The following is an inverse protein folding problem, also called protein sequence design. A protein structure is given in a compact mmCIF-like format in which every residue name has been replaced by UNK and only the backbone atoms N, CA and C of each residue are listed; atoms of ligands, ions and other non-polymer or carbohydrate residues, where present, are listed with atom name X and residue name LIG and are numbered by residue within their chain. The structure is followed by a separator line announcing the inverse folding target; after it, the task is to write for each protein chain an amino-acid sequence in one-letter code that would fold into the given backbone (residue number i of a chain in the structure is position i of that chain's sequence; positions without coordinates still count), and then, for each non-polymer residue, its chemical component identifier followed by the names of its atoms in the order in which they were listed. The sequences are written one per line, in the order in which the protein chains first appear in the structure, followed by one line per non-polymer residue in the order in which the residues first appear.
data_IF_759557753053
#
_entry.id   IF_759557753053
#
_cell.length_a   1.000
_cell.length_b   1.000
_cell.length_c   1.000
_cell.angle_alpha   90.00
_cell.angle_beta   90.00
_cell.angle_gamma   90.00
#
_symmetry.space_group_name_H-M   'P 1'
#
loop_
_entity.id
_entity.type
_entity.pdbx_description
1 polymer ?
#
# COMPACT_ATOMS: atom_id res chain seq x y z
N UNK A 1 6.84 -21.32 19.06
CA UNK A 1 6.52 -19.76 19.04
C UNK A 1 7.40 -18.77 17.50
N UNK A 2 6.37 -17.90 17.34
CA UNK A 2 7.03 -16.78 15.99
C UNK A 2 7.82 -16.45 16.31
N UNK A 3 9.05 -15.51 15.62
CA UNK A 3 9.52 -14.64 16.04
C UNK A 3 8.78 -13.17 15.53
N UNK A 4 9.26 -12.11 16.52
CA UNK A 4 8.49 -10.94 17.11
C UNK A 4 8.74 -10.29 14.97
N UNK A 5 9.38 -10.43 14.27
CA UNK A 5 9.75 -10.09 13.27
C UNK A 5 8.64 -10.48 12.40
N UNK A 6 8.81 -12.18 12.52
CA UNK A 6 7.51 -12.59 11.31
C UNK A 6 6.08 -11.84 11.28
N UNK A 7 6.21 -11.70 13.12
CA UNK A 7 4.41 -10.90 13.42
C UNK A 7 4.25 -9.60 13.40
N UNK A 8 5.18 -9.30 13.49
CA UNK A 8 5.71 -7.17 12.89
C UNK A 8 5.08 -7.73 11.46
N UNK A 9 5.79 -7.96 10.82
CA UNK A 9 5.63 -7.83 9.26
C UNK A 9 4.59 -8.63 8.76
N UNK A 10 4.16 -9.47 9.45
CA UNK A 10 2.30 -10.07 8.64
C UNK A 10 1.86 -8.83 9.11
N UNK A 11 1.63 -7.99 10.62
CA UNK A 11 0.71 -6.77 10.87
C UNK A 11 1.03 -5.60 10.18
N UNK A 12 1.85 -5.56 9.94
CA UNK A 12 2.87 -4.41 8.44
C UNK A 12 1.77 -4.77 7.27
N UNK A 13 2.14 -5.77 6.27
CA UNK A 13 1.62 -6.19 5.26
C UNK A 13 0.05 -6.03 4.83
N UNK A 14 -0.44 -6.51 6.71
CA UNK A 14 -2.11 -6.45 6.40
C UNK A 14 -2.68 -4.89 6.49
N UNK A 15 -1.43 -4.03 7.60
CA UNK A 15 -2.31 -2.92 7.54
C UNK A 15 -2.02 -2.07 6.01
N UNK A 16 -0.88 -2.28 5.09
CA UNK A 16 -0.85 -2.07 4.10
C UNK A 16 -1.96 -2.33 2.82
N UNK A 17 -2.79 -3.41 3.41
CA UNK A 17 -4.27 -4.20 2.12
C UNK A 17 -5.28 -3.16 2.90
N UNK A 18 -5.60 -2.88 4.10
CA UNK A 18 -6.38 -2.16 4.76
C UNK A 18 -6.23 -0.22 4.22
N UNK A 19 -5.04 0.32 4.11
CA UNK A 19 -4.83 1.44 3.61
C UNK A 19 -4.99 1.30 1.74
N UNK A 20 -4.91 0.53 1.24
CA UNK A 20 -5.00 0.08 -0.08
C UNK A 20 -6.28 0.29 -0.40
N UNK A 21 -7.26 -0.48 0.69
CA UNK A 21 -8.65 -0.91 0.35
C UNK A 21 -9.42 0.85 0.51
N UNK A 22 -9.23 1.72 1.50
CA UNK A 22 -10.11 2.55 2.09
C UNK A 22 -9.00 3.51 0.94
N UNK A 23 -8.12 3.57 0.81
CA UNK A 23 -7.65 4.49 -1.03
C UNK A 23 -8.55 4.16 -2.06
N UNK A 24 -8.85 2.85 -2.23
CA UNK A 24 -9.83 2.87 -3.21
C UNK A 24 -11.46 3.70 -3.16
N UNK A 25 -11.65 3.10 -2.52
CA UNK A 25 -12.56 3.70 -1.34
C UNK A 25 -12.95 4.99 -2.31
N UNK A 26 -11.96 5.45 -1.23
CA UNK A 26 -12.04 6.87 -1.46
C UNK A 26 -11.79 7.47 -2.99
N UNK A 27 -11.04 7.00 -4.04
CA UNK A 27 -11.06 6.75 -5.27
C UNK A 27 -12.66 6.89 -6.11
N UNK A 28 -13.00 5.59 -5.19
CA UNK A 28 -14.35 5.38 -5.84
C UNK A 28 -15.25 6.33 -5.41
N UNK A 29 -15.55 6.83 -4.50
CA UNK A 29 -16.44 8.62 -4.28
C UNK A 29 -15.71 9.66 -4.83
N UNK A 30 -14.72 10.02 -4.88
CA UNK A 30 -13.94 11.18 -5.54
C UNK A 30 -14.58 10.85 -6.94
N UNK A 31 -14.58 9.62 -8.08
CA UNK A 31 -15.24 9.53 -8.95
C UNK A 31 -16.49 9.53 -9.17
N UNK A 32 -17.31 9.39 -8.43
CA UNK A 32 -19.00 9.63 -8.23
C UNK A 32 -19.02 11.30 -8.10
N UNK A 33 -18.15 11.74 -6.86
CA UNK A 33 -18.34 13.74 -6.91
C UNK A 33 -17.98 13.85 -8.07
N UNK A 34 -16.08 13.50 -8.97
CA UNK A 34 -16.10 14.21 -9.98
C UNK A 34 -16.91 13.87 -11.31
N UNK A 35 -18.30 13.66 -11.34
CA UNK A 35 -19.19 14.35 -12.45
C UNK A 35 -18.91 15.94 -12.91
N UNK A 36 -17.85 15.39 -14.03
CA UNK A 36 -16.51 17.21 -13.54
C UNK A 36 -17.17 18.33 -13.66
N UNK A 37 -16.86 18.94 -12.64
CA UNK A 37 -16.68 20.41 -12.42
C UNK A 37 -15.69 20.86 -13.51
N UNK A 38 -15.66 21.69 -14.20
CA UNK A 38 -14.55 22.43 -15.11
C UNK A 38 -13.60 23.07 -14.08
N UNK A 39 -13.02 22.25 -13.68
CA UNK A 39 -12.21 22.71 -12.63
C UNK A 39 -10.52 23.13 -13.03
N UNK A 40 -10.59 24.26 -13.72
CA UNK A 40 -9.59 25.13 -14.19
C UNK A 40 -8.71 25.21 -13.32
N UNK A 41 -7.07 25.28 -13.22
CA UNK A 41 -6.11 25.95 -12.30
C UNK A 41 -6.42 27.49 -12.58
N UNK A 42 -5.88 28.67 -11.34
CA UNK A 42 -5.61 30.36 -12.03
C UNK A 42 -5.11 30.43 -13.23
N UNK A 43 -4.59 29.51 -14.11
CA UNK A 43 -4.31 29.64 -15.69
C UNK A 43 -5.17 28.89 -16.47
N UNK A 44 -6.10 28.65 -16.14
CA UNK A 44 -7.04 27.75 -17.20
C UNK A 44 -6.88 26.15 -17.38
N UNK A 45 -6.02 25.61 -16.96
CA UNK A 45 -5.48 23.85 -17.37
C UNK A 45 -6.52 23.22 -16.88
N UNK A 46 -6.97 22.07 -17.39
CA UNK A 46 -7.51 21.02 -16.65
C UNK A 46 -6.80 20.41 -15.46
N UNK A 47 -7.26 20.12 -14.55
CA UNK A 47 -6.62 19.02 -13.28
C UNK A 47 -6.97 17.97 -13.27
N UNK A 48 -6.52 17.09 -14.23
CA UNK A 48 -7.34 16.11 -14.62
C UNK A 48 -6.54 14.00 -13.40
N UNK A 49 -5.66 14.62 -12.80
CA UNK A 49 -5.17 13.80 -12.40
C UNK A 49 -4.79 13.63 -10.73
N UNK A 50 -4.78 12.26 -9.98
CA UNK A 50 -4.40 12.59 -8.80
C UNK A 50 -2.58 12.63 -8.45
N UNK A 51 -2.92 12.87 -7.27
CA UNK A 51 -1.40 13.13 -6.51
C UNK A 51 -0.58 11.85 -6.12
N UNK A 52 -0.37 11.01 -6.07
CA UNK A 52 0.64 9.58 -6.20
C UNK A 52 1.93 9.76 -4.99
N UNK A 53 1.92 10.07 -4.22
CA UNK A 53 2.99 9.88 -3.23
C UNK A 53 3.43 8.89 -2.47
N UNK A 54 4.77 8.45 -2.97
CA UNK A 54 5.31 7.53 -1.83
C UNK A 54 5.74 8.01 -0.55
N UNK A 55 5.62 7.90 0.64
CA UNK A 55 6.08 8.92 1.87
C UNK A 55 7.69 7.76 1.91
N UNK A 56 8.42 8.47 1.56
CA UNK A 56 9.57 7.91 2.29
C UNK A 56 10.54 8.58 2.08
N UNK A 57 10.85 9.82 3.46
CA UNK A 57 12.21 10.32 3.55
C UNK A 57 12.53 11.48 2.63
N UNK A 58 13.47 12.27 3.18
CA UNK A 58 14.16 13.71 2.39
C UNK A 58 14.41 13.94 1.46
N UNK A 59 14.19 12.55 0.54
CA UNK A 59 14.21 12.58 -1.21
C UNK A 59 12.76 11.73 -1.86
N UNK A 60 11.88 11.81 -1.17
CA UNK A 60 10.20 11.17 -1.64
C UNK A 60 10.30 11.88 -2.62
N UNK A 61 9.80 11.10 -3.73
CA UNK A 61 9.58 11.87 -5.55
C UNK A 61 7.78 11.67 -5.15
N UNK A 62 7.07 12.66 -5.20
CA UNK A 62 5.37 12.37 -5.57
C UNK A 62 5.66 12.76 -7.05
N UNK A 63 4.76 11.98 -7.36
CA UNK A 63 3.91 12.04 -8.57
C UNK A 63 3.23 12.42 -8.88
N UNK A 64 2.49 13.97 -9.19
CA UNK A 64 1.61 14.43 -9.70
C UNK A 64 1.26 14.12 -10.92
N UNK A 65 -0.70 14.72 -11.11
CA UNK A 65 -1.51 14.45 -12.17
C UNK A 65 -1.18 12.88 -12.78
N UNK A 66 -1.43 11.87 -11.92
CA UNK A 66 -1.47 10.56 -12.44
C UNK A 66 -2.84 10.32 -12.77
N UNK A 67 -3.07 10.03 -14.18
CA UNK A 67 -4.41 9.70 -14.64
C UNK A 67 -5.37 9.25 -13.54
N UNK A 68 -6.11 8.61 -13.33
CA UNK A 68 -7.12 7.94 -12.31
C UNK A 68 -7.55 6.47 -13.18
N UNK A 69 -7.55 6.17 -14.44
CA UNK A 69 -7.44 5.10 -15.10
C UNK A 69 -5.75 4.38 -14.76
N UNK A 70 -5.06 4.99 -14.26
CA UNK A 70 -3.75 4.47 -14.00
C UNK A 70 -3.52 4.20 -12.10
N UNK A 71 -4.01 5.03 -11.22
CA UNK A 71 -4.17 5.01 -10.14
C UNK A 71 -4.92 3.78 -9.88
N UNK A 72 -5.80 3.84 -10.12
CA UNK A 72 -7.16 2.35 -9.61
C UNK A 72 -6.29 0.83 -9.83
N UNK A 73 -5.55 1.00 -10.78
CA UNK A 73 -5.18 -0.59 -11.24
C UNK A 73 -3.63 -0.51 -10.89
N UNK A 74 -2.79 0.51 -10.39
CA UNK A 74 -1.64 0.51 -9.39
C UNK A 74 -1.88 0.43 -7.89
N UNK A 75 -3.00 0.57 -7.21
CA UNK A 75 -3.70 0.56 -5.68
C UNK A 75 -3.66 -0.96 -5.80
N UNK A 76 -4.77 -1.58 -6.89
CA UNK A 76 -5.24 -2.47 -6.77
C UNK A 76 -3.97 -3.84 -6.66
N UNK A 77 -3.00 -3.24 -7.81
CA UNK A 77 -1.79 -4.18 -7.75
C UNK A 77 -0.64 -4.43 -6.47
N UNK A 78 -0.77 -3.02 -5.46
CA UNK A 78 -0.50 -2.81 -4.79
C UNK A 78 -0.71 -3.50 -3.38
N UNK A 79 -2.47 -3.84 -3.21
CA UNK A 79 -3.06 -4.58 -2.28
C UNK A 79 -2.73 -6.18 -3.44
N UNK A 80 -2.40 -6.71 -3.98
CA UNK A 80 -2.21 -7.52 -4.61
C UNK A 80 -1.60 -8.34 -4.06
N UNK A 81 0.13 -7.45 -4.28
CA UNK A 81 1.15 -7.95 -3.64
C UNK A 81 1.45 -8.10 -2.37
N UNK A 82 0.72 -7.03 -1.49
CA UNK A 82 0.82 -6.96 0.20
C UNK A 82 -0.25 -8.73 0.35
N UNK A 83 -1.32 -8.84 -0.25
CA UNK A 83 -1.62 -9.77 0.15
C UNK A 83 -0.75 -11.35 -0.31
N UNK A 84 -0.26 -11.28 -1.36
CA UNK A 84 0.95 -12.52 -1.59
C UNK A 84 1.79 -12.43 -0.37
N UNK A 85 2.30 -10.88 -0.33
CA UNK A 85 3.59 -10.94 1.00
C UNK A 85 2.59 -11.43 2.40
N UNK A 86 1.68 -11.64 3.06
CA UNK A 86 0.77 -11.93 3.78
C UNK A 86 0.97 -13.18 3.59
N UNK A 87 0.65 -14.13 2.68
CA UNK A 87 0.75 -15.81 2.59
C UNK A 87 2.05 -16.48 2.77
N UNK A 88 3.11 -15.74 2.25
CA UNK A 88 4.31 -16.32 2.43
C UNK A 88 4.99 -15.89 3.70
N UNK A 89 5.04 -14.50 4.45
CA UNK A 89 4.82 -14.44 5.67
C UNK A 89 4.33 -15.35 7.06
N UNK A 90 2.72 -16.07 6.43
CA UNK A 90 2.08 -17.15 7.20
C UNK A 90 2.56 -18.40 6.71
N UNK A 91 3.04 -18.57 5.85
CA UNK A 91 4.05 -19.70 5.41
C UNK A 91 5.30 -19.97 6.61
N UNK A 92 5.70 -19.16 6.37
CA UNK A 92 7.48 -18.35 7.15
C UNK A 92 6.79 -18.82 8.61
N UNK A 93 5.56 -18.06 9.32
CA UNK A 93 5.13 -18.21 10.58
C UNK A 93 4.72 -20.10 10.92
N UNK A 94 4.36 -20.59 9.93
CA UNK A 94 3.84 -21.80 10.16
C UNK A 94 5.24 -23.04 10.10
N UNK A 95 5.87 -22.21 9.54
CA UNK A 95 7.65 -23.14 9.32
C UNK A 95 8.46 -22.63 10.76
N UNK A 96 7.88 -21.35 11.64
CA UNK A 96 8.85 -21.17 13.03
C UNK A 96 7.77 -21.93 14.17
N UNK A 97 6.95 -22.58 13.54
CA UNK A 97 5.96 -23.11 14.54
C UNK A 97 6.23 -24.72 14.95
N UNK A 98 7.03 -24.98 13.69
CA UNK A 98 6.98 -26.62 13.56
C UNK A 98 8.48 -26.42 13.93
N UNK A 99 9.55 -25.81 13.62
CA UNK A 99 10.92 -26.30 13.85
C UNK A 99 11.62 -24.63 15.26
N UNK A 100 11.12 -25.14 16.35
CA UNK A 100 11.19 -24.64 17.16
C UNK A 100 13.09 -23.55 17.53
N UNK A 101 13.45 -24.40 17.07
CA UNK A 101 15.30 -24.00 17.09
C UNK A 101 15.72 -23.12 16.35
N UNK A 102 15.14 -22.26 15.44
CA UNK A 102 15.82 -21.61 14.65
C UNK A 102 15.99 -20.43 15.21
N UNK A 103 15.33 -19.47 16.40
CA UNK A 103 15.61 -17.98 16.52
C UNK A 103 17.21 -18.05 17.39
N UNK A 104 17.54 -16.98 16.95
CA UNK A 104 18.70 -16.74 17.23
C UNK A 104 18.56 -16.38 18.35
N UNK A 105 18.99 -16.50 19.29
CA UNK A 105 19.65 -15.20 20.92
C UNK A 105 21.16 -14.77 20.10
N UNK A 106 21.20 -12.93 20.34
CA UNK A 106 22.29 -12.59 20.31
C UNK A 106 23.67 -13.13 20.65
N UNK A 107 24.74 -13.20 20.16
CA UNK A 107 25.51 -13.29 20.94
C UNK A 107 26.48 -12.05 20.75
N UNK A 108 27.11 -12.25 22.15
CA UNK A 108 27.31 -10.72 22.79
C UNK A 108 26.54 -9.93 23.41
#
# INVERSE_FOLDING_TARGET
MISFETARDIAFAYREVETGEKLLADLDKAKERYTAPDIRDAFGRRQDGLTLGVPSGDSSRTMYQVSWSLAVPVVEAHIANARARIAALCEKAAAEMTHPDTVGGPAA
#
